data_IF_232715822304
#
_entry.id   IF_232715822304
#
_cell.length_a   1.000
_cell.length_b   1.000
_cell.length_c   1.000
_cell.angle_alpha   90.00
_cell.angle_beta   90.00
_cell.angle_gamma   90.00
#
_symmetry.space_group_name_H-M   'P 1'
#
loop_
_entity.id
_entity.type
_entity.pdbx_description
1 polymer ?
#
# COMPACT_ATOMS: atom_id res chain seq x y z
N UNK A 1 18.17 75.99 14.13
CA UNK A 1 18.69 74.72 13.53
C UNK A 1 17.98 73.41 13.34
N UNK A 2 16.32 73.44 13.69
CA UNK A 2 15.73 72.63 13.37
C UNK A 2 15.37 71.64 12.48
N UNK A 3 15.27 72.66 11.59
CA UNK A 3 14.67 71.96 9.77
C UNK A 3 15.73 70.08 9.71
N UNK A 4 16.89 70.04 10.07
CA UNK A 4 17.63 69.09 9.66
C UNK A 4 17.59 67.80 10.70
N UNK A 5 17.07 68.06 12.23
CA UNK A 5 16.76 67.11 12.83
C UNK A 5 15.95 65.72 12.13
N UNK A 6 13.91 66.32 11.85
CA UNK A 6 12.88 65.75 11.01
C UNK A 6 13.29 65.00 10.06
N UNK A 7 13.62 65.36 8.96
CA UNK A 7 14.05 64.30 7.83
C UNK A 7 15.14 63.38 8.14
N UNK A 8 15.76 63.38 9.43
CA UNK A 8 16.66 62.39 9.15
C UNK A 8 15.84 61.07 10.00
N UNK A 9 15.22 61.46 10.93
CA UNK A 9 14.22 60.27 11.50
C UNK A 9 13.43 59.41 10.51
N UNK A 10 12.81 60.03 9.46
CA UNK A 10 11.60 59.84 8.43
C UNK A 10 12.65 58.86 7.49
N UNK A 11 13.74 58.86 7.27
CA UNK A 11 14.71 58.23 6.01
C UNK A 11 14.87 57.01 7.00
N UNK A 12 15.30 57.07 8.57
CA UNK A 12 15.45 55.48 8.79
C UNK A 12 14.79 54.95 9.19
N UNK A 13 13.43 55.54 9.73
CA UNK A 13 12.17 54.69 9.55
C UNK A 13 11.63 53.90 8.33
N UNK A 14 11.79 54.34 7.16
CA UNK A 14 11.96 54.16 5.78
C UNK A 14 12.74 52.93 5.22
N UNK A 15 13.93 53.18 5.93
CA UNK A 15 14.90 52.11 5.55
C UNK A 15 14.74 50.83 6.74
N UNK A 16 14.78 50.78 7.62
CA UNK A 16 14.17 49.60 8.23
C UNK A 16 13.12 49.05 7.82
N UNK A 17 11.97 49.75 7.15
CA UNK A 17 10.47 49.15 6.78
C UNK A 17 11.27 48.39 5.59
N UNK A 18 11.72 48.41 4.40
CA UNK A 18 12.29 48.24 3.47
C UNK A 18 13.10 46.78 3.57
N UNK A 19 14.19 46.44 4.91
CA UNK A 19 14.79 46.23 5.33
C UNK A 19 13.80 44.66 5.37
N UNK A 20 13.19 44.99 6.43
CA UNK A 20 11.59 44.16 7.06
C UNK A 20 11.21 43.44 5.94
N UNK A 21 10.61 44.21 4.54
CA UNK A 21 10.16 44.00 3.59
C UNK A 21 10.89 42.92 2.52
N UNK A 22 11.99 43.16 2.72
CA UNK A 22 13.59 42.48 2.20
C UNK A 22 13.27 40.99 2.45
N UNK A 23 13.38 41.03 4.28
CA UNK A 23 13.32 39.89 5.04
C UNK A 23 12.43 38.76 4.68
N UNK A 24 11.20 39.14 4.35
CA UNK A 24 9.90 38.60 4.64
C UNK A 24 9.43 38.04 3.52
N UNK A 25 10.18 38.98 2.17
CA UNK A 25 10.05 38.20 0.80
C UNK A 25 11.70 37.08 0.58
N UNK A 26 12.56 37.45 0.84
CA UNK A 26 13.49 36.15 1.44
C UNK A 26 13.03 34.85 2.10
N UNK A 27 12.01 35.03 3.42
CA UNK A 27 11.69 34.49 3.77
C UNK A 27 9.91 32.91 2.71
N UNK A 28 9.57 33.97 2.05
CA UNK A 28 8.75 33.66 1.16
C UNK A 28 8.98 33.28 -0.06
N UNK A 29 10.39 33.24 -0.59
CA UNK A 29 11.06 32.17 -1.27
C UNK A 29 11.45 31.25 -1.15
N UNK A 30 12.22 31.01 0.46
CA UNK A 30 12.33 29.69 0.72
C UNK A 30 11.71 29.36 1.26
N UNK A 31 10.21 29.64 1.47
CA UNK A 31 9.01 28.49 2.05
C UNK A 31 8.38 28.35 0.41
N UNK A 32 8.05 29.19 -0.48
CA UNK A 32 8.06 28.52 -1.72
C UNK A 32 8.92 27.17 -2.38
N UNK A 33 10.34 27.62 -2.40
CA UNK A 33 11.62 26.29 -2.53
C UNK A 33 11.66 25.17 -1.86
N UNK A 34 10.88 25.32 -0.48
CA UNK A 34 10.80 24.28 0.64
C UNK A 34 9.51 23.85 0.47
N UNK A 35 8.15 24.01 -0.29
CA UNK A 35 7.22 23.78 -0.67
C UNK A 35 7.41 22.73 -1.75
N UNK A 36 8.29 23.37 -2.86
CA UNK A 36 8.77 22.84 -4.16
C UNK A 36 9.32 21.89 -4.12
N UNK A 37 10.15 21.81 -3.18
CA UNK A 37 11.33 20.44 -3.17
C UNK A 37 10.45 19.37 -2.27
N UNK A 38 9.50 19.44 -1.29
CA UNK A 38 8.85 18.99 -0.85
C UNK A 38 7.37 18.13 -1.70
N UNK A 39 7.47 18.65 -2.58
CA UNK A 39 5.96 18.31 -3.93
C UNK A 39 7.19 17.59 -4.50
N UNK A 40 8.40 17.79 -5.17
CA UNK A 40 9.10 17.04 -5.72
C UNK A 40 10.22 15.63 -5.43
N UNK A 41 9.93 15.88 -4.28
CA UNK A 41 10.13 14.61 -2.96
C UNK A 41 8.99 14.02 -2.22
N UNK A 42 8.10 13.86 -3.25
CA UNK A 42 7.00 13.48 -2.78
C UNK A 42 7.04 12.06 -4.13
N UNK A 43 8.03 10.78 -3.65
CA UNK A 43 7.79 9.98 -4.54
C UNK A 43 6.49 9.94 -4.65
N UNK A 44 6.60 9.55 -6.30
CA UNK A 44 5.37 9.38 -7.21
C UNK A 44 4.60 8.11 -6.78
N UNK A 45 3.85 8.17 -6.37
CA UNK A 45 2.98 7.34 -5.83
C UNK A 45 2.14 6.77 -6.54
N UNK A 46 2.31 6.37 -8.01
CA UNK A 46 1.70 5.88 -8.48
C UNK A 46 1.53 4.69 -9.15
N UNK A 47 0.51 4.12 -8.86
CA UNK A 47 0.69 2.48 -9.30
C UNK A 47 0.88 2.14 -10.48
N UNK A 48 1.72 1.66 -11.00
CA UNK A 48 1.93 1.08 -12.60
C UNK A 48 1.29 0.15 -13.21
N UNK A 49 0.40 0.17 -14.19
CA UNK A 49 0.20 -0.09 -15.06
C UNK A 49 -0.04 -0.61 -16.30
N UNK A 50 -0.18 -1.84 -16.89
CA UNK A 50 0.10 -2.33 -18.45
C UNK A 50 -1.82 -2.48 -18.91
N UNK A 51 -1.55 -1.99 -20.38
CA UNK A 51 -3.13 -2.52 -20.81
C UNK A 51 -2.56 -3.74 -21.58
N UNK A 52 -3.62 -4.92 -21.04
CA UNK A 52 -3.80 -6.29 -21.81
C UNK A 52 -5.45 -5.83 -22.45
N UNK A 53 -5.49 -7.03 -23.21
CA UNK A 53 -6.69 -7.04 -23.96
C UNK A 53 -7.32 -8.33 -23.74
N UNK A 54 -8.37 -8.82 -22.85
CA UNK A 54 -8.87 -10.03 -22.41
C UNK A 54 -10.43 -10.03 -23.11
N UNK A 55 -10.12 -11.54 -22.68
CA UNK A 55 -12.30 -11.57 -23.51
C UNK A 55 -13.14 -11.31 -22.32
N UNK A 56 -14.49 -10.64 -22.62
CA UNK A 56 -15.22 -10.16 -21.04
C UNK A 56 -16.23 -11.46 -20.95
N UNK A 57 -16.25 -12.91 -21.39
CA UNK A 57 -16.07 -13.99 -20.71
C UNK A 57 -15.27 -15.07 -21.38
N UNK A 58 -14.08 -15.27 -20.46
CA UNK A 58 -13.29 -16.40 -20.83
C UNK A 58 -13.61 -18.00 -21.36
N UNK A 59 -14.32 -18.53 -20.67
CA UNK A 59 -15.76 -19.43 -21.29
C UNK A 59 -16.40 -19.31 -22.99
N UNK A 60 -16.44 -18.05 -23.26
CA UNK A 60 -17.39 -17.76 -24.72
C UNK A 60 -16.61 -17.38 -25.34
N UNK A 61 -16.03 -18.28 -26.88
CA UNK A 61 -14.93 -18.29 -27.87
C UNK A 61 -15.18 -17.25 -28.57
N UNK A 62 -16.80 -16.87 -28.99
CA UNK A 62 -17.11 -15.43 -29.69
C UNK A 62 -16.59 -14.31 -28.55
N UNK A 63 -16.74 -14.41 -27.70
CA UNK A 63 -17.12 -12.89 -26.47
C UNK A 63 -16.49 -11.91 -26.82
N UNK A 64 -16.41 -10.55 -27.05
CA UNK A 64 -15.47 -9.33 -27.33
C UNK A 64 -14.64 -9.24 -26.19
N UNK A 65 -13.65 -9.09 -26.68
CA UNK A 65 -12.25 -8.31 -26.31
C UNK A 65 -12.39 -6.99 -25.44
N UNK A 66 -11.88 -6.46 -24.35
CA UNK A 66 -12.02 -5.27 -23.72
C UNK A 66 -10.45 -5.45 -22.94
N UNK A 67 -10.17 -4.02 -23.19
CA UNK A 67 -9.16 -3.69 -22.52
C UNK A 67 -8.93 -3.30 -21.33
N UNK A 68 -8.27 -3.81 -20.36
CA UNK A 68 -7.71 -4.14 -18.86
C UNK A 68 -6.65 -3.52 -18.41
N UNK A 69 -6.60 -2.95 -17.54
CA UNK A 69 -5.76 -2.16 -16.64
C UNK A 69 -5.42 -3.49 -16.08
N UNK A 70 -3.90 -4.14 -15.88
CA UNK A 70 -3.41 -5.10 -14.93
C UNK A 70 -2.23 -4.12 -14.57
N UNK A 71 -2.12 -4.07 -12.67
CA UNK A 71 -0.63 -3.73 -12.21
C UNK A 71 0.47 -4.47 -12.46
N UNK A 72 1.28 -3.66 -13.09
CA UNK A 72 2.71 -3.83 -13.46
C UNK A 72 3.63 -3.80 -11.75
N UNK A 73 4.95 -4.37 -11.75
CA UNK A 73 5.51 -4.33 -10.79
C UNK A 73 6.73 -3.67 -11.00
N UNK A 74 7.30 -2.46 -11.25
CA UNK A 74 8.67 -1.96 -11.31
C UNK A 74 9.70 -2.90 -11.16
N UNK A 75 9.96 -2.85 -9.65
CA UNK A 75 11.24 -3.83 -9.02
C UNK A 75 10.25 -4.52 -7.76
N UNK A 76 10.34 -5.59 -7.22
CA UNK A 76 10.71 -6.22 -6.12
C UNK A 76 11.73 -6.16 -5.23
N UNK A 77 11.35 -5.78 -4.00
CA UNK A 77 11.69 -5.38 -2.68
C UNK A 77 11.87 -6.82 -2.43
N UNK A 78 13.18 -7.12 -1.82
CA UNK A 78 13.48 -8.39 -0.88
C UNK A 78 13.35 -8.20 0.42
N UNK A 79 13.71 -9.12 1.31
CA UNK A 79 13.04 -9.15 2.94
C UNK A 79 14.66 -8.46 3.43
N UNK A 80 15.80 -8.49 2.59
CA UNK A 80 17.34 -8.29 2.88
C UNK A 80 17.03 -6.88 3.15
N UNK A 81 16.83 -5.95 1.93
CA UNK A 81 16.10 -4.10 1.06
C UNK A 81 15.34 -4.07 2.37
N UNK A 82 14.30 -4.82 2.94
CA UNK A 82 13.21 -3.91 3.74
C UNK A 82 14.18 -3.80 5.42
N UNK A 83 14.86 -4.59 5.39
CA UNK A 83 15.68 -4.74 6.77
C UNK A 83 16.41 -3.65 6.60
N UNK A 84 16.77 -3.47 5.66
CA UNK A 84 18.64 -2.33 5.09
C UNK A 84 17.83 -0.81 5.63
N UNK A 85 16.35 -1.03 4.64
CA UNK A 85 15.74 0.56 3.82
C UNK A 85 15.03 0.99 5.72
N UNK A 86 14.63 -0.10 6.51
CA UNK A 86 14.33 0.47 7.88
C UNK A 86 15.11 0.68 8.79
N UNK A 87 16.48 0.51 8.74
CA UNK A 87 17.35 1.08 9.17
C UNK A 87 17.38 2.46 9.68
N UNK A 88 17.24 3.14 8.51
CA UNK A 88 17.06 4.99 8.08
C UNK A 88 15.87 5.16 9.05
N UNK A 89 14.66 4.24 9.49
CA UNK A 89 14.04 5.00 10.18
C UNK A 89 13.83 4.64 11.71
N UNK A 90 15.01 4.40 11.97
CA UNK A 90 14.80 3.75 13.60
C UNK A 90 16.63 3.30 14.06
N UNK A 91 16.53 3.15 15.59
CA UNK A 91 17.64 3.29 16.03
C UNK A 91 18.43 1.76 16.09
N UNK A 92 17.51 0.72 15.32
CA UNK A 92 17.76 -0.66 15.51
C UNK A 92 18.52 -1.24 14.43
N UNK A 93 19.90 -2.08 14.28
CA UNK A 93 20.27 -2.83 13.72
C UNK A 93 19.46 -3.66 12.71
N UNK A 94 19.92 -3.97 11.52
CA UNK A 94 19.23 -4.52 10.44
C UNK A 94 19.50 -5.88 11.09
N UNK A 95 19.96 -6.61 11.42
CA UNK A 95 20.18 -7.74 11.95
C UNK A 95 18.81 -7.64 13.60
N UNK A 96 18.49 -6.63 14.02
CA UNK A 96 17.90 -6.74 15.04
C UNK A 96 16.40 -6.31 14.68
N UNK A 97 16.17 -5.73 13.36
CA UNK A 97 14.76 -5.68 12.55
C UNK A 97 14.66 -7.21 11.60
N UNK A 98 15.69 -7.85 11.63
CA UNK A 98 15.30 -9.59 10.67
C UNK A 98 14.68 -10.28 12.53
N UNK A 99 15.22 -9.87 13.61
CA UNK A 99 15.36 -10.60 14.35
C UNK A 99 13.63 -10.50 15.00
N UNK A 100 13.21 -9.26 14.97
CA UNK A 100 11.94 -8.70 15.77
C UNK A 100 10.70 -9.74 14.47
N UNK A 101 11.34 -9.73 13.04
CA UNK A 101 10.31 -10.06 12.05
C UNK A 101 10.15 -10.93 12.09
N UNK A 102 11.38 -12.15 12.10
CA UNK A 102 11.32 -13.43 11.97
C UNK A 102 9.94 -13.92 13.68
N UNK A 103 10.53 -13.68 14.51
CA UNK A 103 9.95 -13.57 16.27
C UNK A 103 8.76 -13.21 15.82
N UNK A 104 7.89 -12.41 15.37
CA UNK A 104 6.67 -12.26 15.45
C UNK A 104 5.94 -12.88 14.15
N UNK A 105 7.02 -13.18 13.31
CA UNK A 105 6.39 -14.51 12.49
C UNK A 105 6.10 -15.51 12.56
N UNK A 106 6.91 -16.24 13.57
CA UNK A 106 6.36 -17.20 14.52
C UNK A 106 5.35 -17.06 15.52
N UNK A 107 5.23 -15.92 16.20
CA UNK A 107 4.37 -15.50 17.14
C UNK A 107 2.79 -15.83 16.13
N UNK A 108 2.65 -14.96 15.03
CA UNK A 108 1.45 -15.16 14.57
C UNK A 108 1.47 -16.40 13.82
N UNK A 109 2.36 -17.14 13.40
CA UNK A 109 2.29 -19.10 12.76
C UNK A 109 1.67 -20.27 13.70
N UNK A 110 2.17 -19.54 15.41
CA UNK A 110 1.23 -20.14 16.46
C UNK A 110 0.14 -19.85 16.64
N UNK A 111 -0.53 -19.14 16.86
CA UNK A 111 -1.58 -18.92 17.23
C UNK A 111 -2.53 -18.73 16.38
N UNK A 112 -2.36 -18.93 15.06
CA UNK A 112 -3.20 -19.63 13.63
C UNK A 112 -3.56 -20.53 13.67
N UNK A 113 -2.14 -21.10 14.39
CA UNK A 113 -2.50 -22.59 14.20
C UNK A 113 -3.35 -23.27 15.01
N UNK A 114 -3.70 -22.56 16.19
CA UNK A 114 -4.43 -22.50 17.08
C UNK A 114 -6.19 -22.32 17.19
N UNK A 115 -6.27 -21.63 15.77
CA UNK A 115 -7.48 -21.31 15.58
C UNK A 115 -8.27 -20.08 15.83
N UNK A 116 -6.73 -19.46 16.58
CA UNK A 116 -6.88 -17.63 16.68
C UNK A 116 -7.26 -16.99 15.48
N UNK A 117 -6.85 -15.55 15.53
CA UNK A 117 -7.27 -14.30 14.59
C UNK A 117 -5.82 -13.44 15.18
N UNK A 118 -4.98 -13.21 14.31
CA UNK A 118 -3.74 -12.56 15.10
C UNK A 118 -4.24 -10.94 14.08
N UNK A 119 -4.66 -10.09 15.01
CA UNK A 119 -4.63 -8.91 14.49
C UNK A 119 -3.41 -7.73 14.89
N UNK A 120 -2.68 -7.61 14.00
CA UNK A 120 -1.09 -6.84 14.08
C UNK A 120 -1.37 -5.33 14.12
N UNK A 121 -2.16 -4.48 14.72
CA UNK A 121 -2.07 -2.95 14.98
C UNK A 121 -2.89 -2.72 13.60
N UNK A 122 -1.67 -1.69 12.73
CA UNK A 122 -2.52 -0.96 10.90
C UNK A 122 -1.57 -1.96 10.04
N UNK A 123 -0.90 -3.20 10.44
CA UNK A 123 -0.53 -3.88 9.66
C UNK A 123 -1.77 -4.48 9.19
N UNK A 124 -2.43 -5.41 9.91
CA UNK A 124 -3.70 -5.79 9.56
C UNK A 124 -3.91 -6.76 10.58
N UNK A 125 -4.89 -8.22 9.45
CA UNK A 125 -5.47 -8.73 10.42
C UNK A 125 -5.24 -10.08 9.36
N UNK A 126 -4.64 -10.71 10.11
CA UNK A 126 -4.58 -12.70 9.47
C UNK A 126 -5.47 -13.54 10.15
N UNK A 127 -6.13 -14.41 9.60
CA UNK A 127 -7.06 -15.49 9.75
C UNK A 127 -7.29 -16.28 8.52
N UNK A 128 -7.47 -17.66 9.56
CA UNK A 128 -7.54 -18.97 8.39
C UNK A 128 -8.99 -19.25 7.99
N UNK A 129 -8.83 -19.68 6.78
CA UNK A 129 -9.79 -19.99 5.82
C UNK A 129 -9.46 -21.68 5.54
N UNK A 130 -10.62 -21.99 5.50
CA UNK A 130 -10.90 -23.53 5.15
C UNK A 130 -11.84 -23.32 3.61
N UNK A 131 -10.77 -24.30 2.54
CA UNK A 131 -11.28 -24.54 1.46
C UNK A 131 -12.18 -26.01 1.14
N UNK A 132 -13.67 -26.16 1.24
CA UNK A 132 -13.96 -26.93 0.97
C UNK A 132 -13.63 -27.98 -0.37
N UNK A 133 -14.00 -29.28 -0.42
CA UNK A 133 -14.01 -29.86 -1.89
C UNK A 133 -15.09 -29.55 -2.80
N UNK A 134 -16.38 -29.30 -1.95
CA UNK A 134 -17.13 -28.95 -3.16
C UNK A 134 -17.73 -27.83 -2.53
N UNK A 135 -17.76 -26.65 -3.94
CA UNK A 135 -18.24 -25.45 -3.89
C UNK A 135 -19.39 -25.05 -3.59
N UNK A 136 -19.70 -23.95 -2.50
CA UNK A 136 -21.28 -23.64 -2.40
C UNK A 136 -22.65 -23.75 -3.25
N UNK A 137 -21.66 -23.58 -4.54
CA UNK A 137 -22.63 -23.45 -5.67
C UNK A 137 -22.79 -24.36 -6.54
N UNK A 138 -23.77 -25.00 -7.03
CA UNK A 138 -23.82 -26.19 -8.49
C UNK A 138 -23.27 -25.24 -9.70
N UNK A 139 -22.10 -25.86 -9.92
CA UNK A 139 -21.44 -25.69 -10.84
C UNK A 139 -21.85 -26.63 -11.89
N UNK A 140 -22.45 -26.43 -13.29
CA UNK A 140 -23.51 -27.20 -14.27
C UNK A 140 -22.20 -27.38 -14.90
N UNK A 141 -21.06 -28.26 -14.43
CA UNK A 141 -19.69 -28.39 -14.98
C UNK A 141 -20.17 -30.10 -16.25
N UNK A 142 -20.79 -30.10 -17.26
CA UNK A 142 -20.28 -31.10 -18.11
C UNK A 142 -20.55 -32.43 -17.57
N UNK A 143 -21.66 -32.82 -16.88
CA UNK A 143 -21.75 -33.97 -16.76
C UNK A 143 -21.00 -34.49 -15.75
N UNK A 144 -20.53 -34.17 -14.85
CA UNK A 144 -20.03 -34.46 -13.41
C UNK A 144 -21.19 -34.13 -12.45
N UNK A 145 -21.43 -35.69 -12.30
CA UNK A 145 -22.55 -35.74 -10.94
C UNK A 145 -22.28 -34.89 -10.12
N UNK A 146 -23.24 -34.19 -9.88
CA UNK A 146 -23.56 -33.29 -8.53
C UNK A 146 -23.46 -34.08 -7.34
N UNK A 147 -22.54 -33.50 -6.74
CA UNK A 147 -22.19 -34.75 -5.42
C UNK A 147 -23.51 -34.87 -4.31
N UNK A 148 -23.75 -35.81 -3.60
CA UNK A 148 -24.85 -35.64 -3.08
C UNK A 148 -24.50 -34.26 -1.74
N UNK A 149 -25.79 -34.21 -1.31
CA UNK A 149 -25.52 -33.02 -0.36
C UNK A 149 -24.95 -33.26 1.14
N UNK A 150 -24.00 -32.87 1.38
CA UNK A 150 -23.14 -33.19 2.58
C UNK A 150 -23.95 -32.65 3.80
N UNK A 151 -24.82 -33.69 4.49
CA UNK A 151 -25.25 -33.98 6.07
C UNK A 151 -24.61 -33.57 7.24
N UNK A 152 -24.68 -32.70 8.06
CA UNK A 152 -23.87 -32.61 9.12
C UNK A 152 -23.30 -33.91 9.54
N UNK A 153 -24.06 -35.20 10.11
CA UNK A 153 -23.67 -36.34 10.20
C UNK A 153 -22.37 -37.27 9.41
N UNK A 154 -22.49 -36.84 8.34
CA UNK A 154 -21.64 -37.80 7.26
C UNK A 154 -20.55 -36.74 7.22
N UNK A 155 -20.65 -35.31 7.56
CA UNK A 155 -18.74 -34.56 7.47
C UNK A 155 -18.27 -35.09 8.34
N UNK A 156 -16.95 -35.41 7.38
CA UNK A 156 -15.64 -35.92 7.76
C UNK A 156 -14.69 -34.65 7.79
N UNK A 157 -13.64 -33.99 7.96
CA UNK A 157 -12.70 -33.31 7.61
C UNK A 157 -11.47 -33.82 7.08
N UNK A 158 -11.18 -34.82 6.70
CA UNK A 158 -10.75 -35.54 5.37
C UNK A 158 -10.85 -35.36 3.83
N UNK A 159 -12.49 -35.35 4.52
CA UNK A 159 -12.76 -36.31 3.36
C UNK A 159 -13.57 -34.81 2.86
N UNK A 160 -14.11 -33.77 3.18
CA UNK A 160 -15.06 -32.56 3.05
C UNK A 160 -13.90 -31.32 2.55
N UNK A 161 -12.80 -31.56 3.54
CA UNK A 161 -11.47 -30.40 3.65
C UNK A 161 -10.70 -30.60 2.71
N UNK A 162 -10.23 -29.24 1.82
CA UNK A 162 -9.78 -29.76 0.62
C UNK A 162 -8.20 -29.49 0.92
N UNK A 163 -8.30 -27.55 1.27
CA UNK A 163 -7.23 -26.73 1.98
C UNK A 163 -7.34 -26.06 3.00
N UNK A 164 -6.66 -25.38 3.73
CA UNK A 164 -6.52 -24.60 4.47
C UNK A 164 -5.21 -23.26 4.05
N UNK A 165 -6.01 -22.11 4.12
CA UNK A 165 -5.27 -20.85 3.80
C UNK A 165 -5.25 -20.07 4.61
N UNK A 166 -4.47 -19.03 4.75
CA UNK A 166 -4.27 -17.87 5.83
C UNK A 166 -4.84 -16.66 4.76
N UNK A 167 -5.84 -16.10 5.03
CA UNK A 167 -6.11 -14.25 4.38
C UNK A 167 -5.60 -13.80 5.40
N UNK A 168 -4.70 -12.70 4.38
CA UNK A 168 -4.74 -11.75 5.27
C UNK A 168 -5.37 -10.48 4.62
N UNK A 169 -5.94 -9.41 5.53
CA UNK A 169 -6.95 -8.66 5.52
C UNK A 169 -5.85 -6.95 5.93
N UNK A 170 -6.08 -6.65 4.73
CA UNK A 170 -4.72 -5.41 5.02
C UNK A 170 -5.79 -4.27 6.25
N UNK A 171 -4.50 -3.58 6.79
CA UNK A 171 -5.27 -2.60 7.81
C UNK A 171 -5.25 -0.76 7.34
N UNK A 172 -5.90 -0.15 8.03
CA UNK A 172 -6.07 1.21 7.58
C UNK A 172 -5.03 2.25 6.77
N UNK A 173 -3.50 1.94 7.04
CA UNK A 173 -2.77 2.66 6.42
C UNK A 173 -2.79 2.28 4.98
N UNK A 174 -2.51 0.92 4.80
CA UNK A 174 -2.41 0.21 3.25
C UNK A 174 -3.97 0.98 2.33
N UNK A 175 -4.72 0.63 3.04
CA UNK A 175 -6.20 1.02 2.26
C UNK A 175 -6.56 2.41 2.01
N UNK A 176 -5.72 3.76 2.95
CA UNK A 176 -5.54 4.75 2.67
C UNK A 176 -5.04 5.34 1.51
N UNK A 177 -3.61 4.09 1.46
CA UNK A 177 -2.49 4.57 0.32
C UNK A 177 -3.62 4.39 -1.23
N UNK A 178 -4.26 2.79 -1.09
CA UNK A 178 -4.85 2.88 -2.48
C UNK A 178 -5.99 3.72 -2.82
N UNK A 179 -6.52 4.49 -1.62
CA UNK A 179 -7.33 5.64 -2.13
C UNK A 179 -7.03 6.43 -2.53
N UNK A 180 -5.82 7.05 -2.42
CA UNK A 180 -5.09 8.26 -2.88
C UNK A 180 -4.00 7.87 -4.07
N UNK A 181 -3.30 6.55 -4.71
CA UNK A 181 -2.61 6.49 -5.72
C UNK A 181 -3.14 6.95 -6.80
N UNK A 182 -2.03 7.68 -7.88
CA UNK A 182 -2.53 7.93 -8.78
C UNK A 182 -1.58 6.71 -9.61
N UNK A 183 -2.00 7.30 -11.15
CA UNK A 183 -1.90 5.48 -12.37
C UNK A 183 -0.93 5.91 -13.12
N UNK A 184 -0.28 5.04 -13.28
CA UNK A 184 0.92 5.98 -14.44
C UNK A 184 0.90 3.90 -15.44
N UNK A 185 0.93 4.24 -16.60
CA UNK A 185 0.80 3.12 -17.76
C UNK A 185 2.04 2.89 -18.20
N UNK A 186 2.53 1.51 -18.16
CA UNK A 186 3.85 1.18 -18.73
C UNK A 186 3.56 0.34 -19.25
N UNK A 187 5.06 0.00 -20.28
CA UNK A 187 4.44 -1.04 -21.61
C UNK A 187 4.84 -2.21 -20.46
N UNK A 188 3.99 -3.30 -21.64
CA UNK A 188 4.32 -4.43 -20.78
C UNK A 188 5.81 -5.26 -21.17
N UNK A 189 6.20 -5.97 -20.13
CA UNK A 189 7.33 -6.20 -19.57
C UNK A 189 7.21 -7.97 -20.44
N UNK A 190 7.83 -8.34 -21.22
CA UNK A 190 7.48 -9.04 -21.88
C UNK A 190 7.57 -10.69 -21.26
#
# INVERSE_FOLDING_TARGET
MEKKLQKRGSKVGLKSLLEKMKKKKKERKNLRKVKYLISKTKKIMAVTYCLVQRKTDPRDAQSVKRWYATASSINTLDFDAICEEATSGCSATKGDIELVLNAALSVITRHLAQGEVVVLGEFGRFSTLVENKHPWYDYEAEQKKIPAPVNKADFSPVNNIKATHIRFSPGKALRNMCSSVTYREVEQKP
#
